data_IF_675908191591
#
_entry.id   IF_675908191591
#
_cell.length_a   1.000
_cell.length_b   1.000
_cell.length_c   1.000
_cell.angle_alpha   90.00
_cell.angle_beta   90.00
_cell.angle_gamma   90.00
#
_symmetry.space_group_name_H-M   'P 1'
#
loop_
_entity.id
_entity.type
_entity.pdbx_description
1 polymer ?
#
# COMPACT_ATOMS: atom_id res chain seq x y z
N UNK A 1 12.13 51.41 -18.22
CA UNK A 1 12.97 50.77 -16.65
C UNK A 1 11.98 49.63 -16.40
N UNK A 2 11.81 48.53 -17.48
CA UNK A 2 11.31 47.59 -17.13
C UNK A 2 11.86 45.99 -16.44
N UNK A 3 11.25 45.66 -15.65
CA UNK A 3 11.90 44.51 -14.74
C UNK A 3 11.58 42.97 -15.70
N UNK A 4 12.22 42.52 -15.62
CA UNK A 4 13.02 41.42 -16.12
C UNK A 4 11.85 40.14 -16.36
N UNK A 5 11.83 40.00 -17.40
CA UNK A 5 10.92 38.51 -17.97
C UNK A 5 11.15 37.27 -17.96
N UNK A 6 11.24 36.55 -16.20
CA UNK A 6 12.01 35.60 -15.87
C UNK A 6 10.88 34.88 -14.77
N UNK A 7 10.36 35.14 -14.59
CA UNK A 7 8.56 34.61 -14.00
C UNK A 7 7.87 33.76 -15.02
N UNK A 8 8.44 32.74 -15.72
CA UNK A 8 7.66 32.00 -16.75
C UNK A 8 7.90 30.71 -17.14
N UNK A 9 8.47 29.98 -16.05
CA UNK A 9 8.82 28.36 -16.76
C UNK A 9 9.34 27.75 -15.19
N UNK A 10 8.68 26.65 -15.48
CA UNK A 10 8.55 25.42 -14.29
C UNK A 10 7.08 25.48 -13.76
N UNK A 11 6.36 25.76 -14.17
CA UNK A 11 5.15 24.29 -13.95
C UNK A 11 5.06 23.84 -14.82
N UNK A 12 5.76 22.43 -14.64
CA UNK A 12 5.57 21.24 -15.06
C UNK A 12 6.25 20.10 -15.22
N UNK A 13 6.07 19.36 -14.51
CA UNK A 13 6.26 17.90 -14.03
C UNK A 13 6.90 17.31 -12.53
N UNK A 14 5.87 16.53 -12.25
CA UNK A 14 5.57 15.81 -11.43
C UNK A 14 6.48 14.39 -11.18
N UNK A 15 6.87 14.70 -9.76
CA UNK A 15 8.16 13.28 -9.25
C UNK A 15 8.20 11.75 -10.14
N UNK A 16 9.63 12.01 -10.54
CA UNK A 16 9.80 10.42 -10.56
C UNK A 16 11.29 10.12 -10.26
N UNK A 17 11.07 9.35 -9.11
CA UNK A 17 12.12 8.48 -8.53
C UNK A 17 11.94 7.55 -7.56
N UNK A 18 12.01 6.35 -7.58
CA UNK A 18 13.24 5.53 -7.71
C UNK A 18 12.43 4.51 -7.84
N UNK A 19 12.77 3.94 -9.31
CA UNK A 19 12.47 2.26 -9.77
C UNK A 19 13.93 2.32 -11.41
N UNK A 20 14.13 1.51 -11.84
CA UNK A 20 14.97 1.71 -12.71
C UNK A 20 13.57 1.37 -13.90
N UNK A 21 13.87 1.90 -15.13
CA UNK A 21 12.86 1.49 -16.28
C UNK A 21 12.66 0.68 -16.11
N UNK A 22 10.84 -0.42 -16.02
CA UNK A 22 10.43 -1.59 -16.18
C UNK A 22 10.73 -2.04 -17.47
N UNK A 23 11.42 -3.30 -17.39
CA UNK A 23 11.64 -3.74 -18.65
C UNK A 23 10.84 -4.78 -18.93
N UNK A 24 11.00 -5.52 -20.73
CA UNK A 24 10.39 -6.40 -21.06
C UNK A 24 10.53 -7.94 -20.39
N UNK A 25 9.95 -8.94 -19.91
CA UNK A 25 10.69 -10.17 -19.18
C UNK A 25 10.80 -10.80 -20.51
N UNK A 26 10.73 -10.70 -21.73
CA UNK A 26 11.55 -11.33 -22.51
C UNK A 26 12.47 -10.62 -23.53
N UNK A 27 12.97 -9.97 -23.61
CA UNK A 27 13.73 -8.58 -24.64
C UNK A 27 14.63 -7.79 -23.78
N UNK A 28 14.02 -7.50 -22.54
CA UNK A 28 14.85 -6.47 -21.46
C UNK A 28 14.73 -4.98 -21.95
N UNK A 29 14.06 -5.07 -22.85
CA UNK A 29 14.08 -3.34 -23.48
C UNK A 29 12.96 -2.94 -22.50
N UNK A 30 13.36 -1.98 -22.40
CA UNK A 30 12.10 -0.58 -21.35
C UNK A 30 11.36 0.18 -22.51
N UNK A 31 10.01 0.31 -22.21
CA UNK A 31 9.33 0.96 -23.43
C UNK A 31 9.65 2.04 -24.26
N UNK A 32 10.97 2.68 -24.07
CA UNK A 32 11.23 3.90 -24.80
C UNK A 32 11.71 2.53 -25.95
N UNK A 33 12.61 2.11 -25.46
CA UNK A 33 13.62 1.28 -26.02
C UNK A 33 12.79 0.50 -27.65
N UNK A 34 11.00 0.20 -27.24
CA UNK A 34 10.37 -0.10 -27.81
C UNK A 34 9.64 0.31 -28.50
N UNK A 35 10.34 1.76 -28.49
CA UNK A 35 8.74 2.58 -28.97
C UNK A 35 7.30 2.38 -28.64
N UNK A 36 7.22 2.09 -27.36
CA UNK A 36 6.10 2.43 -26.79
C UNK A 36 6.06 3.26 -25.12
N UNK A 37 5.21 4.10 -25.01
CA UNK A 37 5.13 4.94 -23.67
C UNK A 37 4.60 4.08 -22.50
N UNK A 38 4.26 2.97 -22.68
CA UNK A 38 4.67 2.01 -21.47
C UNK A 38 4.14 0.30 -21.92
N UNK A 39 4.96 -0.40 -21.20
CA UNK A 39 4.74 -2.02 -21.14
C UNK A 39 3.49 -2.67 -20.69
N UNK A 40 3.63 -3.47 -21.78
CA UNK A 40 2.21 -4.59 -21.28
C UNK A 40 2.17 -5.12 -20.41
N UNK A 41 1.28 -5.04 -19.18
CA UNK A 41 1.71 -6.18 -17.75
C UNK A 41 0.87 -7.62 -18.58
N UNK A 42 1.12 -8.36 -17.96
CA UNK A 42 0.03 -9.83 -18.19
C UNK A 42 -1.36 -9.94 -17.78
N UNK A 43 -2.22 -9.65 -18.29
CA UNK A 43 -3.41 -10.07 -18.00
C UNK A 43 -3.75 -10.91 -17.28
N UNK A 44 -3.11 -12.24 -17.45
CA UNK A 44 -3.51 -13.08 -16.02
C UNK A 44 -3.18 -12.71 -14.35
N UNK A 45 -1.81 -12.82 -14.67
CA UNK A 45 -0.86 -12.69 -13.12
C UNK A 45 -1.00 -10.93 -12.97
N UNK A 46 -0.84 -9.84 -13.72
CA UNK A 46 -0.64 -8.56 -13.56
C UNK A 46 0.47 -8.61 -12.98
N UNK A 47 1.35 -9.65 -13.32
CA UNK A 47 3.09 -9.64 -12.34
C UNK A 47 4.29 -9.08 -13.63
N UNK A 48 3.49 -9.85 -14.22
CA UNK A 48 5.13 -9.67 -15.64
C UNK A 48 4.96 -8.41 -16.85
N UNK A 49 5.89 -7.71 -16.93
CA UNK A 49 5.91 -6.92 -18.31
C UNK A 49 6.75 -6.91 -19.59
N UNK A 50 5.67 -7.15 -20.49
CA UNK A 50 5.77 -7.09 -22.20
C UNK A 50 5.73 -6.12 -23.20
N UNK A 51 6.69 -5.91 -24.05
CA UNK A 51 6.83 -4.53 -24.85
C UNK A 51 5.40 -5.53 -26.21
N UNK A 52 5.25 -6.57 -26.15
CA UNK A 52 4.31 -7.30 -26.90
C UNK A 52 4.04 -8.38 -26.70
N UNK A 53 2.46 -8.76 -27.46
CA UNK A 53 2.21 -10.54 -27.57
C UNK A 53 3.27 -11.22 -27.51
N UNK A 54 3.90 -11.12 -28.84
CA UNK A 54 4.81 -11.87 -29.29
C UNK A 54 5.79 -12.10 -28.24
N UNK A 55 6.71 -11.56 -27.66
CA UNK A 55 7.21 -11.31 -26.11
C UNK A 55 6.66 -12.13 -25.04
N UNK A 56 5.24 -11.92 -24.78
CA UNK A 56 4.43 -12.44 -23.75
C UNK A 56 4.21 -14.34 -24.76
N UNK A 57 3.76 -14.43 -25.59
CA UNK A 57 4.61 -15.91 -26.06
C UNK A 57 5.17 -16.37 -26.13
N UNK A 58 6.46 -16.06 -26.43
CA UNK A 58 7.56 -16.36 -26.52
C UNK A 58 8.17 -16.95 -24.87
N UNK A 59 8.03 -15.96 -23.79
CA UNK A 59 8.12 -15.85 -22.40
C UNK A 59 7.16 -17.09 -22.08
N UNK A 60 5.66 -17.05 -22.20
CA UNK A 60 5.03 -18.30 -21.84
C UNK A 60 5.40 -19.65 -21.51
N UNK A 61 6.55 -20.18 -21.90
CA UNK A 61 7.41 -21.25 -21.49
C UNK A 61 7.64 -21.10 -20.15
N UNK A 62 8.03 -20.00 -19.83
CA UNK A 62 8.64 -19.93 -18.47
C UNK A 62 7.60 -19.73 -17.58
N UNK A 63 7.22 -18.02 -18.02
CA UNK A 63 6.28 -17.66 -17.06
C UNK A 63 4.76 -18.37 -17.11
N UNK A 64 4.08 -19.45 -17.75
CA UNK A 64 3.15 -19.68 -17.49
C UNK A 64 2.84 -20.60 -16.40
N UNK A 65 4.43 -21.29 -15.55
CA UNK A 65 3.77 -22.14 -14.22
C UNK A 65 3.63 -20.73 -13.39
N UNK A 66 4.33 -19.39 -13.07
CA UNK A 66 4.35 -18.58 -12.15
C UNK A 66 3.35 -17.62 -12.52
N UNK A 67 2.77 -17.47 -13.72
CA UNK A 67 1.16 -16.74 -14.09
C UNK A 67 -0.13 -17.87 -13.45
N UNK A 68 0.11 -19.28 -13.31
CA UNK A 68 -0.99 -20.02 -13.16
C UNK A 68 -0.60 -19.86 -11.42
N UNK A 69 0.36 -19.78 -10.77
CA UNK A 69 0.39 -19.90 -9.38
C UNK A 69 0.10 -18.79 -8.88
N UNK A 70 0.11 -17.61 -9.60
CA UNK A 70 -0.76 -16.22 -8.94
C UNK A 70 -2.05 -16.30 -9.54
N UNK A 71 -2.75 -16.66 -10.31
CA UNK A 71 -3.87 -16.82 -10.72
C UNK A 71 -4.67 -18.22 -9.80
N UNK A 72 -4.11 -19.48 -9.65
CA UNK A 72 -4.56 -20.42 -9.14
C UNK A 72 -4.16 -20.15 -7.64
N UNK A 73 -3.88 -19.10 -7.15
CA UNK A 73 -3.90 -18.88 -5.54
C UNK A 73 -2.54 -20.23 -4.86
N UNK A 74 -2.06 -20.66 -6.10
CA UNK A 74 -0.75 -21.92 -5.48
C UNK A 74 0.64 -20.73 -4.83
N UNK A 75 0.73 -19.99 -4.83
CA UNK A 75 1.75 -19.03 -4.25
C UNK A 75 1.14 -18.45 -3.02
N UNK A 76 -0.18 -18.75 -2.23
CA UNK A 76 -0.62 -19.03 -1.12
C UNK A 76 -0.80 -20.24 -0.51
N UNK A 77 -0.64 -21.38 -1.33
CA UNK A 77 -0.71 -22.82 -0.80
C UNK A 77 0.36 -23.30 -0.27
N UNK A 78 1.45 -22.95 -0.63
CA UNK A 78 3.25 -23.48 -0.32
C UNK A 78 3.33 -23.07 1.17
N UNK A 79 2.15 -22.72 2.16
CA UNK A 79 2.32 -22.62 3.43
C UNK A 79 1.19 -23.41 4.26
N UNK A 80 -0.01 -24.08 3.44
CA UNK A 80 -0.83 -24.92 4.32
C UNK A 80 -1.28 -25.85 4.12
N UNK A 81 -1.23 -26.88 4.63
CA UNK A 81 -0.85 -28.34 4.52
C UNK A 81 -2.61 -28.56 4.50
N UNK A 82 -3.07 -29.34 3.44
CA UNK A 82 -4.48 -29.89 3.65
C UNK A 82 -6.17 -30.16 2.85
N UNK A 83 -6.39 -30.53 2.34
CA UNK A 83 -7.34 -29.65 1.59
C UNK A 83 -9.07 -29.64 2.08
N UNK A 84 -9.76 -29.18 1.92
CA UNK A 84 -11.29 -28.82 2.29
C UNK A 84 -12.10 -28.26 0.91
N UNK A 85 -12.86 -29.49 0.29
CA UNK A 85 -13.31 -30.00 -0.70
C UNK A 85 -14.59 -28.32 -1.15
N UNK A 86 -14.84 -29.40 -2.24
CA UNK A 86 -15.43 -28.48 -3.31
C UNK A 86 -17.08 -27.81 -2.36
N UNK A 87 -16.91 -26.81 -2.53
CA UNK A 87 -18.21 -26.20 -2.06
C UNK A 87 -18.48 -24.69 -3.51
N UNK A 88 -19.43 -25.23 -4.17
CA UNK A 88 -20.26 -24.52 -5.25
C UNK A 88 -20.43 -23.24 -4.94
N UNK A 89 -20.71 -22.86 -6.04
CA UNK A 89 -20.90 -21.21 -6.43
C UNK A 89 -22.65 -21.03 -5.81
N UNK A 90 -22.54 -21.15 -4.79
CA UNK A 90 -23.66 -20.81 -3.85
C UNK A 90 -24.26 -19.44 -4.15
N UNK A 91 -24.88 -18.47 -4.96
CA UNK A 91 -25.35 -17.61 -5.07
C UNK A 91 -25.81 -17.03 -3.70
N UNK A 92 -25.18 -15.63 -3.34
CA UNK A 92 -25.38 -15.40 -1.84
C UNK A 92 -25.27 -13.91 -2.19
N UNK A 93 -26.43 -12.94 -3.13
CA UNK A 93 -26.37 -11.53 -3.10
C UNK A 93 -26.33 -11.25 -2.14
N UNK A 94 -25.10 -10.32 -1.67
CA UNK A 94 -25.32 -9.10 -0.79
C UNK A 94 -23.95 -8.73 0.46
N UNK A 95 -23.51 -10.03 0.25
CA UNK A 95 -22.44 -10.00 1.44
C UNK A 95 -20.71 -10.12 0.97
N UNK A 96 -19.83 -9.76 0.86
CA UNK A 96 -18.53 -9.91 0.35
C UNK A 96 -18.04 -11.15 1.28
N UNK A 97 -16.98 -11.85 0.76
CA UNK A 97 -16.18 -12.52 1.56
C UNK A 97 -15.17 -12.41 2.08
N UNK A 98 -14.56 -12.78 3.32
CA UNK A 98 -13.19 -12.72 3.87
C UNK A 98 -12.16 -12.59 2.70
N UNK A 99 -12.12 -13.25 1.85
CA UNK A 99 -11.09 -13.34 1.16
C UNK A 99 -11.14 -11.96 0.40
N UNK A 100 -12.47 -11.68 -0.16
CA UNK A 100 -12.79 -10.40 -1.02
C UNK A 100 -12.30 -8.92 -0.59
N UNK A 101 -12.68 -8.80 0.74
CA UNK A 101 -12.62 -7.74 1.80
C UNK A 101 -10.93 -7.84 2.13
N UNK A 102 -10.15 -8.77 1.92
CA UNK A 102 -8.39 -8.84 2.16
C UNK A 102 -8.40 -8.73 0.99
N UNK A 103 -8.72 -8.96 -0.29
CA UNK A 103 -8.32 -8.69 -1.53
C UNK A 103 -8.45 -6.98 -1.44
N UNK A 104 -9.64 -6.19 -1.26
CA UNK A 104 -10.01 -4.84 -1.66
C UNK A 104 -8.76 -4.24 -0.90
N UNK A 105 -8.45 -4.67 0.47
CA UNK A 105 -8.05 -3.85 1.68
C UNK A 105 -6.42 -3.83 1.04
N UNK A 106 -5.92 -4.99 0.41
CA UNK A 106 -4.73 -5.34 -0.82
C UNK A 106 -4.47 -4.67 -1.40
N UNK A 107 -5.39 -4.32 -2.66
CA UNK A 107 -5.40 -3.61 -3.49
C UNK A 107 -5.23 -2.20 -2.94
N UNK A 108 -6.09 -1.71 -2.17
CA UNK A 108 -6.36 -0.34 -1.78
C UNK A 108 -5.13 0.24 -1.12
N UNK A 109 -4.62 -0.80 -0.04
CA UNK A 109 -2.85 -0.39 0.30
C UNK A 109 -1.92 -0.36 -0.69
N UNK A 110 -2.02 -1.10 -1.64
CA UNK A 110 -0.79 -0.91 -2.53
C UNK A 110 -0.75 0.45 -3.43
N UNK A 111 -1.79 0.85 -3.57
CA UNK A 111 -2.28 2.04 -4.39
C UNK A 111 -1.73 3.06 -3.48
N UNK A 112 -1.67 3.17 -2.16
CA UNK A 112 -1.60 4.44 -0.81
C UNK A 112 -0.42 4.45 -0.51
N UNK A 113 0.41 3.01 -0.44
CA UNK A 113 1.44 2.55 0.26
C UNK A 113 2.44 3.86 -0.13
N UNK A 114 2.93 4.24 -1.55
CA UNK A 114 4.06 4.58 -2.14
C UNK A 114 3.61 6.28 -1.99
N UNK A 115 2.15 7.03 -1.56
CA UNK A 115 2.08 8.26 -1.31
C UNK A 115 1.19 8.41 0.37
N UNK A 116 0.77 8.49 -0.03
CA UNK A 116 -0.57 9.03 1.35
C UNK A 116 -0.73 8.29 2.45
N UNK A 117 -0.45 6.88 2.37
CA UNK A 117 0.43 6.31 3.69
C UNK A 117 1.33 6.44 4.31
N UNK A 118 2.70 6.10 3.49
CA UNK A 118 4.05 7.36 3.70
C UNK A 118 3.39 8.26 4.24
N UNK A 119 2.94 9.57 3.70
CA UNK A 119 3.17 10.85 4.38
C UNK A 119 2.89 10.72 5.30
N UNK A 120 1.39 10.13 5.67
CA UNK A 120 0.38 9.62 6.85
C UNK A 120 1.63 9.36 7.96
N UNK A 121 1.79 8.26 7.90
CA UNK A 121 2.76 7.63 8.86
C UNK A 121 3.38 8.78 9.44
N UNK A 122 4.89 9.40 8.30
CA UNK A 122 5.46 10.40 8.81
C UNK A 122 5.08 11.45 9.63
N UNK A 123 3.53 11.96 9.24
CA UNK A 123 2.75 13.20 10.35
C UNK A 123 2.58 12.22 11.61
N UNK A 124 1.77 11.43 11.49
CA UNK A 124 1.27 10.61 12.38
C UNK A 124 1.93 10.20 13.84
N UNK A 125 3.21 9.46 13.29
CA UNK A 125 4.18 9.42 14.25
C UNK A 125 5.01 10.51 15.13
N UNK A 126 5.33 11.19 14.15
CA UNK A 126 6.45 12.17 14.78
C UNK A 126 7.40 12.01 14.18
N UNK A 127 7.73 11.53 12.70
CA UNK A 127 8.98 11.26 12.71
C UNK A 127 9.93 11.91 12.12
N UNK A 128 9.55 13.64 12.03
CA UNK A 128 9.95 14.79 11.61
C UNK A 128 11.00 15.06 12.77
N UNK A 129 10.26 14.92 13.95
CA UNK A 129 10.93 15.42 15.08
C UNK A 129 11.96 14.15 16.33
N UNK A 130 10.97 13.03 15.85
CA UNK A 130 11.32 11.54 16.79
C UNK A 130 11.63 10.33 15.65
N UNK A 131 12.71 10.50 14.92
CA UNK A 131 13.30 8.94 13.77
C UNK A 131 12.78 7.75 14.71
N UNK A 132 12.84 8.00 15.97
CA UNK A 132 12.95 6.43 16.20
C UNK A 132 11.49 5.71 16.84
N UNK A 133 10.48 6.76 17.26
CA UNK A 133 9.17 6.57 16.93
C UNK A 133 8.83 5.45 16.44
N UNK A 134 9.14 5.25 15.12
CA UNK A 134 8.78 3.78 13.86
C UNK A 134 9.28 2.44 14.64
N UNK A 135 10.11 2.71 15.80
CA UNK A 135 10.85 1.73 16.04
C UNK A 135 9.68 1.10 17.60
N UNK A 136 8.50 1.72 17.96
CA UNK A 136 7.71 1.81 19.34
C UNK A 136 6.66 2.06 18.90
N UNK A 137 5.79 2.65 18.11
CA UNK A 137 4.85 3.36 17.28
C UNK A 137 3.94 2.50 15.66
N UNK A 138 2.78 2.42 16.11
CA UNK A 138 2.36 2.06 15.00
C UNK A 138 0.75 3.00 14.54
N UNK A 139 0.80 3.10 13.27
CA UNK A 139 -0.15 3.74 12.67
C UNK A 139 -1.71 2.74 12.37
N UNK A 140 -2.68 2.79 13.05
CA UNK A 140 -3.68 1.75 12.63
C UNK A 140 -4.82 2.62 12.12
N UNK A 141 -5.37 2.30 10.88
CA UNK A 141 -6.39 3.12 9.96
C UNK A 141 -7.51 1.87 10.15
N UNK A 142 -8.88 2.19 10.77
CA UNK A 142 -9.85 1.88 10.62
C UNK A 142 -10.78 2.38 9.08
N UNK A 143 -11.41 1.57 8.44
CA UNK A 143 -11.89 1.58 7.15
C UNK A 143 -13.16 1.75 6.74
N UNK A 144 -14.36 2.21 6.42
CA UNK A 144 -15.22 2.19 5.68
C UNK A 144 -15.14 1.21 4.62
N UNK A 145 -15.90 0.56 3.41
CA UNK A 145 -16.42 0.36 2.45
C UNK A 145 -17.04 1.07 1.65
N UNK A 146 -16.63 1.89 0.75
CA UNK A 146 -17.32 2.56 -0.54
C UNK A 146 -18.22 1.74 -1.69
N UNK A 147 -19.04 2.44 -2.43
CA UNK A 147 -19.47 1.94 -3.76
C UNK A 147 -18.33 1.44 -4.59
N UNK A 148 -17.82 2.49 -4.40
CA UNK A 148 -16.47 2.54 -5.52
C UNK A 148 -16.22 1.19 -6.05
N UNK A 149 -15.51 1.09 -7.12
CA UNK A 149 -14.94 -0.10 -8.13
C UNK A 149 -13.49 0.73 -8.52
N UNK A 150 -13.29 1.90 -8.16
CA UNK A 150 -12.01 2.13 -8.13
C UNK A 150 -10.99 1.94 -6.53
N UNK A 151 -9.84 0.63 -7.24
CA UNK A 151 -9.03 1.10 -5.82
C UNK A 151 -8.35 2.20 -5.05
N UNK A 152 -8.21 3.27 -5.70
CA UNK A 152 -7.84 4.73 -4.63
C UNK A 152 -8.89 5.25 -4.48
N UNK A 153 -10.27 4.67 -4.11
CA UNK A 153 -11.47 4.87 -3.27
C UNK A 153 -12.01 3.78 -3.14
N UNK A 154 -11.85 2.75 -2.60
CA UNK A 154 -12.39 1.82 -1.63
C UNK A 154 -12.78 1.78 -0.94
N UNK A 155 -11.82 2.41 0.02
CA UNK A 155 -12.23 3.13 1.22
C UNK A 155 -11.80 4.07 1.96
N UNK A 156 -12.68 4.95 2.17
CA UNK A 156 -13.26 6.20 3.37
C UNK A 156 -12.15 6.00 5.05
N UNK A 157 -11.61 6.85 5.57
CA UNK A 157 -11.56 7.05 6.88
C UNK A 157 -12.40 6.96 7.60
N UNK A 158 -12.35 5.97 8.45
CA UNK A 158 -13.67 6.03 10.25
C UNK A 158 -12.60 6.54 10.82
N UNK A 159 -11.06 6.34 11.05
CA UNK A 159 -10.87 6.82 12.05
C UNK A 159 -9.19 6.55 12.39
N UNK A 160 -8.25 7.26 13.14
CA UNK A 160 -6.93 7.12 12.48
C UNK A 160 -5.77 7.14 14.18
N UNK A 161 -5.39 5.85 14.24
CA UNK A 161 -5.13 6.15 15.74
C UNK A 161 -3.44 5.57 15.80
N UNK A 162 -2.47 6.28 16.27
CA UNK A 162 -1.35 5.80 16.98
C UNK A 162 -1.43 5.22 18.21
N UNK A 163 -0.33 4.20 18.26
CA UNK A 163 -0.68 2.94 19.02
C UNK A 163 0.83 2.11 19.50
N UNK A 164 0.90 2.43 20.72
CA UNK A 164 3.01 1.62 20.94
C UNK A 164 2.57 -0.02 20.37
N UNK A 165 3.62 -0.44 19.40
CA UNK A 165 3.96 -1.89 18.97
C UNK A 165 3.88 -2.90 19.91
N UNK A 166 4.34 -2.46 21.18
CA UNK A 166 3.84 -3.61 22.43
C UNK A 166 2.65 -4.43 22.46
N UNK A 167 1.40 -3.19 22.08
CA UNK A 167 -0.36 -3.28 21.95
C UNK A 167 -0.57 -4.75 21.01
N UNK A 168 0.04 -3.82 19.89
CA UNK A 168 -0.17 -5.07 18.03
C UNK A 168 0.73 -6.48 18.94
N UNK A 169 1.76 -6.46 19.58
CA UNK A 169 2.67 -7.54 19.44
C UNK A 169 1.90 -8.47 20.49
N UNK A 170 1.25 -7.79 21.94
CA UNK A 170 0.36 -8.52 22.72
C UNK A 170 -1.11 -9.28 21.71
N UNK A 171 -1.68 -8.52 20.72
CA UNK A 171 -2.58 -8.91 20.47
C UNK A 171 -2.32 -10.47 19.62
N UNK A 172 -1.51 -10.09 18.91
CA UNK A 172 -0.39 -11.17 18.42
C UNK A 172 0.12 -12.44 18.56
N UNK A 173 0.61 -12.22 19.75
CA UNK A 173 1.71 -12.71 20.59
C UNK A 173 1.22 -14.39 20.23
N UNK A 174 -0.37 -15.06 20.35
CA UNK A 174 -0.78 -16.29 20.05
C UNK A 174 -1.34 -16.31 18.54
N UNK A 175 -0.97 -15.62 17.60
CA UNK A 175 -1.05 -16.09 16.25
C UNK A 175 0.09 -16.64 15.87
N UNK A 176 -0.29 -17.57 14.68
CA UNK A 176 1.01 -18.02 14.27
C UNK A 176 2.09 -16.93 13.86
N UNK A 177 3.51 -17.31 13.72
CA UNK A 177 4.65 -16.48 13.96
C UNK A 177 5.19 -16.42 12.88
N UNK A 178 4.47 -16.91 11.77
CA UNK A 178 4.64 -16.49 10.11
C UNK A 178 4.44 -15.37 9.74
N UNK A 179 3.47 -15.07 10.91
CA UNK A 179 2.66 -13.48 10.20
C UNK A 179 2.81 -12.59 10.98
N UNK A 180 3.73 -12.59 12.23
CA UNK A 180 4.26 -11.64 13.40
C UNK A 180 4.63 -10.27 12.48
N UNK A 181 3.61 -8.78 12.94
CA UNK A 181 3.77 -8.12 12.59
C UNK A 181 5.50 -7.42 13.43
N UNK A 182 6.09 -8.23 14.02
CA UNK A 182 7.36 -7.60 14.32
C UNK A 182 8.14 -8.28 13.46
N UNK A 183 7.62 -9.50 13.00
CA UNK A 183 9.03 -10.25 11.79
C UNK A 183 8.70 -9.47 10.67
N UNK A 184 7.52 -9.10 10.21
CA UNK A 184 7.11 -7.94 8.74
C UNK A 184 7.93 -7.12 8.99
N UNK A 185 8.10 -6.34 10.34
CA UNK A 185 8.54 -4.91 10.06
C UNK A 185 10.28 -5.03 9.71
N UNK A 186 10.50 -6.03 10.46
CA UNK A 186 12.13 -6.28 10.32
C UNK A 186 12.90 -6.66 9.08
N UNK A 187 11.79 -7.61 8.05
CA UNK A 187 12.62 -8.27 7.47
C UNK A 187 12.33 -7.15 6.22
N UNK A 188 11.10 -6.23 6.56
CA UNK A 188 10.92 -4.86 5.51
C UNK A 188 12.38 -3.88 5.85
N UNK A 189 12.52 -3.70 7.09
CA UNK A 189 13.45 -2.79 7.01
C UNK A 189 14.89 -2.93 6.70
N UNK A 190 15.33 -4.21 6.79
CA UNK A 190 16.72 -5.44 5.98
C UNK A 190 16.36 -5.06 4.43
N UNK A 191 15.24 -5.07 3.86
CA UNK A 191 14.95 -4.65 2.68
C UNK A 191 15.26 -3.12 2.65
N UNK A 192 14.88 -2.30 3.23
CA UNK A 192 14.94 -1.09 2.69
C UNK A 192 16.17 -0.63 3.12
N UNK A 193 17.47 -1.10 4.23
CA UNK A 193 18.47 -0.75 4.36
C UNK A 193 19.54 -1.26 3.21
N UNK A 194 18.84 -1.72 2.28
CA UNK A 194 19.87 -2.58 0.95
C UNK A 194 19.12 -1.33 -0.26
N UNK A 195 18.32 -0.51 0.20
CA UNK A 195 17.39 0.18 -1.00
C UNK A 195 18.12 1.65 -0.36
N UNK A 196 18.86 1.91 1.01
CA UNK A 196 19.09 3.02 1.36
C UNK A 196 18.43 4.29 2.38
N UNK A 197 17.33 2.79 2.34
CA UNK A 197 16.47 3.41 3.56
C UNK A 197 16.91 3.14 5.24
N UNK A 198 16.38 4.39 6.06
CA UNK A 198 16.93 4.35 7.11
C UNK A 198 15.75 3.86 8.30
N UNK A 199 14.66 3.36 7.53
CA UNK A 199 13.56 2.36 8.53
C UNK A 199 12.65 1.60 7.95
N UNK A 200 11.97 1.40 8.89
CA UNK A 200 10.27 0.91 8.41
C UNK A 200 9.45 1.06 9.46
N UNK A 201 8.25 1.61 9.26
CA UNK A 201 6.93 1.57 10.26
C UNK A 201 5.86 0.98 9.65
N UNK A 202 5.14 0.37 10.63
CA UNK A 202 4.22 -0.70 10.36
C UNK A 202 2.45 0.45 10.00
N UNK A 203 2.42 0.14 9.46
CA UNK A 203 0.56 0.74 9.04
C UNK A 203 -0.04 -0.79 9.31
N UNK A 204 -1.49 -0.53 9.82
CA UNK A 204 -2.27 -1.37 9.92
C UNK A 204 -3.71 -1.13 9.88
N UNK A 205 -4.59 -1.34 8.93
CA UNK A 205 -5.71 -1.10 8.29
C UNK A 205 -6.70 -2.39 7.82
N UNK A 206 -7.61 -1.73 9.07
CA UNK A 206 -8.65 -2.78 9.39
C UNK A 206 -9.99 -2.20 8.59
N UNK A 207 -11.03 -3.14 7.81
CA UNK A 207 -12.53 -2.70 7.26
C UNK A 207 -13.40 -3.00 8.64
N UNK A 208 -13.79 -1.63 8.60
CA UNK A 208 -15.09 -1.53 9.71
C UNK A 208 -16.87 -1.83 9.12
N UNK A 209 -17.58 -2.23 9.45
CA UNK A 209 -18.71 -1.97 9.23
C UNK A 209 -19.26 -0.72 9.54
N UNK A 210 -20.36 0.37 8.89
CA UNK A 210 -20.82 1.71 9.53
C UNK A 210 -21.35 1.60 10.83
N UNK A 211 -21.97 0.89 11.49
CA UNK A 211 -22.63 0.82 12.53
C UNK A 211 -21.88 -0.04 13.92
N UNK A 212 -20.47 -0.52 13.39
CA UNK A 212 -19.76 -0.99 14.10
C UNK A 212 -18.96 0.67 15.19
N UNK A 213 -19.78 0.14 16.28
CA UNK A 213 -18.85 1.40 17.25
C UNK A 213 -17.67 1.28 18.08
N UNK A 214 -16.82 -0.04 17.69
CA UNK A 214 -16.12 -1.02 18.72
C UNK A 214 -14.74 0.29 18.57
N UNK A 215 -14.44 0.37 20.35
CA UNK A 215 -12.82 0.82 19.95
C UNK A 215 -11.71 0.58 18.97
N UNK A 216 -10.94 0.99 18.40
CA UNK A 216 -9.60 0.38 17.35
C UNK A 216 -8.88 -0.97 18.12
N UNK A 217 -8.46 -0.60 19.12
CA UNK A 217 -7.91 -2.12 20.23
C UNK A 217 -8.57 -3.23 19.96
N UNK A 218 -9.70 -2.79 20.51
CA UNK A 218 -10.90 -4.13 20.71
C UNK A 218 -10.96 -4.65 19.01
N UNK A 219 -11.55 -3.76 18.32
CA UNK A 219 -11.59 -4.40 16.54
C UNK A 219 -10.32 -4.75 16.13
N UNK A 220 -8.81 -4.74 16.45
CA UNK A 220 -7.77 -5.23 16.16
C UNK A 220 -7.52 -6.62 17.06
N UNK A 221 -8.12 -7.07 18.08
CA UNK A 221 -8.04 -8.32 18.57
C UNK A 221 -9.32 -9.40 18.23
N UNK A 222 -10.18 -8.67 17.65
CA UNK A 222 -11.38 -9.44 17.43
C UNK A 222 -11.56 -9.60 15.54
N UNK A 223 -11.54 -8.48 14.79
CA UNK A 223 -11.12 -8.91 13.34
C UNK A 223 -9.93 -9.81 12.70
N UNK A 224 -10.37 -10.31 12.08
CA UNK A 224 -9.40 -11.00 11.54
C UNK A 224 -8.78 -10.97 9.89
N UNK A 225 -10.20 -9.62 9.18
CA UNK A 225 -9.59 -9.24 8.42
C UNK A 225 -9.07 -7.86 8.18
N UNK A 226 -7.36 -8.00 8.26
CA UNK A 226 -6.71 -6.91 7.98
C UNK A 226 -5.55 -7.09 6.98
N UNK A 227 -4.83 -5.51 6.70
CA UNK A 227 -3.51 -5.95 6.20
C UNK A 227 -2.96 -5.09 7.14
N UNK A 228 -1.31 -5.57 6.91
CA UNK A 228 0.11 -5.01 7.39
C UNK A 228 0.57 -4.62 6.53
N UNK A 229 1.23 -3.11 6.55
CA UNK A 229 1.59 -2.35 5.66
C UNK A 229 3.07 -1.88 5.96
N UNK A 230 4.33 -2.83 6.01
CA UNK A 230 5.65 -2.16 6.63
C UNK A 230 5.83 -0.91 5.50
N UNK A 231 6.26 -0.08 5.94
CA UNK A 231 6.72 1.20 4.89
C UNK A 231 8.12 1.62 5.07
N UNK A 232 8.64 1.85 3.73
CA UNK A 232 10.02 2.53 4.19
C UNK A 232 10.20 3.75 4.56
N UNK A 233 10.93 3.75 5.42
CA UNK A 233 11.49 5.21 5.61
C UNK A 233 12.74 6.30 5.54
N UNK A 234 12.92 6.79 4.24
CA UNK A 234 13.90 7.43 3.63
C UNK A 234 14.20 8.64 3.78
N UNK A 235 15.18 9.31 3.66
CA UNK A 235 15.93 10.62 3.61
C UNK A 235 15.13 11.27 2.70
N UNK A 236 14.76 10.80 1.51
CA UNK A 236 13.76 11.96 1.08
C UNK A 236 12.66 12.52 1.03
N UNK A 237 11.97 11.18 2.15
CA UNK A 237 10.47 11.54 2.63
C UNK A 237 10.74 12.37 3.88
N UNK A 238 11.93 12.71 4.63
CA UNK A 238 12.55 13.70 5.37
C UNK A 238 12.29 15.01 5.16
N UNK A 239 13.02 15.26 3.75
CA UNK A 239 13.95 16.59 3.05
C UNK A 239 12.26 16.92 2.87
N UNK A 240 11.84 16.02 2.01
CA UNK A 240 10.38 17.04 1.22
C UNK A 240 9.27 16.97 2.39
N UNK A 241 9.00 16.57 3.61
CA UNK A 241 8.33 16.60 4.32
C UNK A 241 8.84 18.07 5.29
N UNK A 242 9.64 18.02 5.86
CA UNK A 242 10.43 19.48 6.59
C UNK A 242 9.61 20.76 6.07
N UNK A 243 9.84 20.44 4.81
CA UNK A 243 9.29 22.09 4.18
C UNK A 243 7.87 21.86 4.56
N UNK A 244 7.05 20.98 4.76
CA UNK A 244 5.86 21.30 5.51
C UNK A 244 5.90 21.23 6.44
N UNK A 245 6.75 20.47 7.37
CA UNK A 245 6.51 20.23 8.72
C UNK A 245 5.94 19.65 9.48
N UNK A 246 5.72 19.40 10.76
CA UNK A 246 4.89 18.67 11.59
C UNK A 246 3.19 19.21 11.73
N UNK A 247 2.53 18.23 11.19
CA UNK A 247 1.00 18.78 11.36
C UNK A 247 0.34 18.39 12.91
N UNK A 248 -0.27 19.24 13.54
CA UNK A 248 -1.48 18.91 13.79
C UNK A 248 -2.48 17.73 13.74
N UNK A 249 -2.57 16.87 14.51
CA UNK A 249 -3.25 15.42 14.28
C UNK A 249 -4.81 15.73 13.76
N UNK A 250 -5.76 16.66 13.84
CA UNK A 250 -6.80 17.19 13.19
C UNK A 250 -6.32 17.27 11.63
N UNK A 251 -4.84 18.28 11.47
CA UNK A 251 -4.77 18.36 10.13
C UNK A 251 -4.93 17.33 9.43
N UNK A 252 -3.89 16.54 9.93
CA UNK A 252 -3.17 15.27 8.72
C UNK A 252 -3.88 14.14 8.78
N UNK A 253 -5.17 13.92 9.65
CA UNK A 253 -6.44 13.32 9.44
C UNK A 253 -7.04 13.77 8.55
N UNK A 254 -7.41 15.31 8.36
CA UNK A 254 -8.04 15.75 7.11
C UNK A 254 -7.93 15.66 6.16
N UNK A 255 -5.96 15.93 5.64
CA UNK A 255 -5.52 15.16 4.43
C UNK A 255 -5.37 13.77 4.21
N UNK A 256 -5.47 13.45 4.96
CA UNK A 256 -5.43 11.83 4.83
C UNK A 256 -6.89 11.31 4.23
N UNK A 257 -7.89 11.62 5.10
CA UNK A 257 -9.37 11.76 4.92
C UNK A 257 -9.77 12.17 2.87
N UNK A 258 -9.60 13.14 2.94
CA UNK A 258 -9.11 13.69 1.82
C UNK A 258 -8.91 13.11 0.24
N UNK A 259 -7.35 12.62 0.84
CA UNK A 259 -6.91 11.25 0.15
C UNK A 259 -7.35 10.27 -0.35
N UNK A 260 -8.45 9.77 0.78
CA UNK A 260 -8.59 8.30 0.82
C UNK A 260 -10.35 8.45 -0.28
N UNK A 261 -10.83 9.58 -0.16
CA UNK A 261 -11.96 9.91 -1.51
C UNK A 261 -11.37 10.51 -2.58
N UNK A 262 -9.93 10.19 -3.25
CA UNK A 262 -9.35 10.65 -4.60
C UNK A 262 -8.90 12.01 -4.58
N UNK A 263 -8.90 12.86 -3.50
CA UNK A 263 -8.57 13.86 -3.97
C UNK A 263 -6.65 13.69 -3.09
N UNK A 264 -6.05 14.98 -3.69
CA UNK A 264 -4.67 15.00 -2.93
C UNK A 264 -4.51 15.45 -1.51
N UNK A 265 -3.00 14.82 -1.14
CA UNK A 265 -2.96 15.16 0.58
C UNK A 265 -2.97 16.20 0.70
N UNK A 266 -4.27 16.96 1.05
CA UNK A 266 -4.45 18.44 1.69
C UNK A 266 -5.35 18.67 2.81
N UNK A 267 -5.31 19.68 3.85
CA UNK A 267 -6.83 20.01 4.36
C UNK A 267 -8.01 20.17 3.89
N UNK A 268 -7.64 20.74 2.36
CA UNK A 268 -8.94 21.25 1.70
C UNK A 268 -8.77 20.02 0.38
N UNK A 269 -10.02 19.34 0.28
CA UNK A 269 -10.47 18.28 -0.68
C UNK A 269 -10.12 19.30 -2.52
N UNK A 270 -9.23 18.84 -3.12
CA UNK A 270 -9.08 19.03 -4.54
C UNK A 270 -8.41 17.35 -5.62
N UNK A 271 -9.17 17.12 -6.16
CA UNK A 271 -8.89 16.45 -7.12
C UNK A 271 -7.47 16.25 -7.66
N UNK A 272 -6.98 15.34 -7.69
CA UNK A 272 -5.14 15.04 -8.04
C UNK A 272 -5.64 15.51 -9.57
#
# INVERSE_FOLDING_TARGET
>A
MSAPEEIQAIMEDPVNMVSGPVRCDTCEKTAAEAGLTKLRICSGCGSAPYCSVECQKKDWKNHKADCKRVTSGELAREGLSQPVGNIGDGNRQGTRTTWQVLQDLSAWAQIHNGDTLTVTAWQALGLLTDINARKSKVLVLSLRRTQSTDPKTYHTLKEACVVPLSELKAIFANRSPMNSPSRMLRDDEKKRQEDGGIGSVMVVSIEMEDDDQRPVMTALSQISTMTFQPLGVFNVHQTSLSRVGQLPERLWKACLANSLRGGVYAPTFRTS
#
